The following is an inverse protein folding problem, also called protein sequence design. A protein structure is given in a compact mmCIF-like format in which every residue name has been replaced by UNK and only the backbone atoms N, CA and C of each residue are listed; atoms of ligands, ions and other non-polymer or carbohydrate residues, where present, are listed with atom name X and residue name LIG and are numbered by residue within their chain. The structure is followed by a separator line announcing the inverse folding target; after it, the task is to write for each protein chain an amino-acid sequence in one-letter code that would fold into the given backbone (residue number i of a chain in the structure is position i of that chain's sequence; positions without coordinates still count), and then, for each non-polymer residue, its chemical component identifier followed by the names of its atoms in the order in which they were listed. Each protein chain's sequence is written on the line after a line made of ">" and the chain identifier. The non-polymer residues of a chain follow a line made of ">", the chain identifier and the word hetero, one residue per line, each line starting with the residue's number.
data_IF_869881333810
#
_entry.id   IF_869881333810
#
_cell.length_a   1.000
_cell.length_b   1.000
_cell.length_c   1.000
_cell.angle_alpha   90.00
_cell.angle_beta   90.00
_cell.angle_gamma   90.00
#
_symmetry.space_group_name_H-M   'P 1'
#
loop_
_entity.id
_entity.type
_entity.pdbx_description
1 polymer ?
#
# COMPACT_ATOMS: atom_id res chain seq x y z
N UNK A 1 1.81 22.77 -4.33
CA UNK A 1 2.48 21.23 -4.67
C UNK A 1 1.34 20.45 -3.94
N UNK A 2 1.31 19.71 -4.90
CA UNK A 2 0.63 18.72 -3.90
C UNK A 2 1.14 17.73 -3.18
N UNK A 3 0.51 16.96 -2.27
CA UNK A 3 1.45 16.29 -0.56
C UNK A 3 0.65 14.73 -0.77
N UNK A 4 1.65 13.84 -0.67
CA UNK A 4 1.14 12.48 -0.25
C UNK A 4 1.62 12.07 0.87
N UNK A 5 0.98 11.55 1.67
CA UNK A 5 1.55 10.97 2.95
C UNK A 5 1.85 9.10 2.83
N UNK A 6 2.88 8.89 2.70
CA UNK A 6 2.93 7.49 2.61
C UNK A 6 3.27 6.61 4.35
N UNK A 7 2.47 5.70 4.47
CA UNK A 7 2.55 5.24 5.46
C UNK A 7 3.00 3.75 5.62
N UNK A 8 4.03 2.95 6.23
CA UNK A 8 4.72 1.89 6.18
C UNK A 8 5.81 1.65 5.42
N UNK A 9 6.03 0.48 4.93
CA UNK A 9 7.59 0.63 4.17
C UNK A 9 9.13 0.71 4.88
N UNK A 10 8.67 0.05 6.41
CA UNK A 10 9.82 0.25 6.96
C UNK A 10 9.45 -1.01 7.90
N UNK A 11 10.82 -2.00 8.51
CA UNK A 11 11.04 -2.90 9.38
C UNK A 11 12.10 -2.83 10.32
N UNK A 12 11.94 -3.44 11.50
CA UNK A 12 13.06 -4.26 12.93
C UNK A 12 13.22 -5.40 12.23
N UNK A 13 14.59 -5.83 11.41
CA UNK A 13 14.58 -6.86 11.71
C UNK A 13 15.89 -7.52 13.10
N UNK A 14 14.93 -8.76 14.13
CA UNK A 14 15.88 -9.24 14.74
C UNK A 14 16.34 -10.73 14.78
N UNK A 15 17.40 -10.07 14.92
CA UNK A 15 18.58 -11.54 14.47
C UNK A 15 19.28 -12.49 15.49
N UNK A 16 18.66 -13.46 15.83
CA UNK A 16 19.24 -14.14 16.95
C UNK A 16 20.52 -15.29 16.65
N UNK A 17 21.63 -15.07 17.21
CA UNK A 17 22.94 -15.95 16.83
C UNK A 17 23.20 -16.60 17.91
N UNK A 18 23.29 -17.95 17.60
CA UNK A 18 23.50 -19.35 18.85
C UNK A 18 24.85 -19.88 17.98
N UNK A 19 25.21 -19.70 19.13
CA UNK A 19 26.99 -20.17 19.05
C UNK A 19 27.60 -20.89 20.34
N UNK A 20 26.92 -22.07 20.40
CA UNK A 20 26.85 -23.36 21.53
C UNK A 20 26.52 -23.08 22.47
N UNK A 21 26.89 -22.11 23.43
CA UNK A 21 26.25 -21.83 25.15
C UNK A 21 26.72 -19.75 24.60
N UNK A 22 26.84 -19.58 23.80
CA UNK A 22 27.04 -18.17 23.58
C UNK A 22 25.50 -17.16 22.72
N UNK A 23 25.01 -16.76 23.08
CA UNK A 23 23.90 -16.52 22.73
C UNK A 23 23.64 -14.80 22.72
N UNK A 24 23.59 -14.06 21.80
CA UNK A 24 23.05 -12.74 21.36
C UNK A 24 22.02 -12.19 20.03
N UNK A 25 21.72 -11.61 19.93
CA UNK A 25 20.51 -10.86 19.36
C UNK A 25 20.81 -9.36 18.97
N UNK A 26 20.75 -9.53 17.79
CA UNK A 26 21.44 -7.77 17.27
C UNK A 26 19.80 -7.42 16.36
N UNK A 27 19.42 -6.42 16.24
CA UNK A 27 18.59 -6.04 15.47
C UNK A 27 19.01 -5.20 14.48
N UNK A 28 18.08 -4.46 13.13
CA UNK A 28 18.15 -3.48 12.50
C UNK A 28 16.98 -2.87 11.82
N UNK A 29 16.93 -2.05 12.04
CA UNK A 29 16.16 -1.02 11.30
C UNK A 29 16.17 -0.56 9.65
N UNK A 30 15.17 -1.04 9.08
CA UNK A 30 15.14 -0.69 7.32
C UNK A 30 13.83 -0.17 6.93
N UNK A 31 14.51 0.78 5.88
CA UNK A 31 13.64 1.42 4.94
C UNK A 31 13.35 0.77 3.85
N UNK A 32 11.78 0.13 3.01
CA UNK A 32 12.00 0.03 1.77
C UNK A 32 11.12 1.40 0.82
N UNK A 33 10.39 2.35 1.27
CA UNK A 33 10.37 3.17 0.23
C UNK A 33 10.62 4.21 -0.49
N UNK A 34 12.60 4.34 -0.21
CA UNK A 34 13.06 5.02 -0.60
C UNK A 34 12.48 5.11 -2.30
N UNK A 35 12.50 4.32 -3.20
CA UNK A 35 12.66 4.30 -4.77
C UNK A 35 10.95 5.21 -4.80
N UNK A 36 9.92 4.38 -4.16
CA UNK A 36 8.90 4.96 -4.44
C UNK A 36 8.72 6.57 -4.52
N UNK A 37 9.12 7.07 -3.01
CA UNK A 37 9.53 8.32 -2.89
C UNK A 37 10.33 9.25 -3.33
N UNK A 38 11.49 8.56 -4.42
CA UNK A 38 12.13 9.40 -5.44
C UNK A 38 11.06 9.59 -6.81
N UNK A 39 10.48 8.36 -6.91
CA UNK A 39 9.56 8.66 -8.13
C UNK A 39 8.61 9.36 -8.14
N UNK A 40 7.50 9.90 -6.78
CA UNK A 40 6.60 10.75 -6.54
C UNK A 40 7.19 12.20 -6.20
N UNK A 41 8.65 12.40 -5.85
CA UNK A 41 9.21 13.62 -5.98
C UNK A 41 9.95 14.14 -7.22
N UNK A 42 10.58 12.91 -8.13
CA UNK A 42 10.75 13.66 -9.01
C UNK A 42 9.13 14.18 -10.10
N UNK A 43 8.19 13.43 -10.09
CA UNK A 43 6.68 13.75 -10.81
C UNK A 43 5.96 14.79 -9.84
N UNK A 44 7.32 16.14 -8.82
CA UNK A 44 7.21 17.27 -8.66
C UNK A 44 5.64 16.92 -7.27
N UNK A 45 5.32 15.55 -6.93
CA UNK A 45 4.85 15.67 -5.70
C UNK A 45 6.04 15.92 -4.10
N UNK A 46 5.42 16.90 -2.73
CA UNK A 46 5.46 16.59 -1.58
C UNK A 46 5.12 14.86 -1.13
N UNK A 47 6.15 14.50 -0.39
CA UNK A 47 5.82 13.13 -0.10
C UNK A 47 6.37 13.01 1.41
N UNK A 48 5.27 13.66 2.38
CA UNK A 48 5.90 13.20 4.01
C UNK A 48 5.87 11.16 4.16
N UNK A 49 6.73 10.98 5.03
CA UNK A 49 7.01 9.53 4.55
C UNK A 49 6.66 9.44 6.57
N UNK A 50 5.95 7.97 6.65
CA UNK A 50 5.09 7.80 8.12
C UNK A 50 5.55 6.31 8.08
N UNK A 51 7.04 5.92 9.04
CA UNK A 51 7.06 4.46 8.81
C UNK A 51 6.71 3.97 10.22
N UNK A 52 6.30 2.61 10.05
CA UNK A 52 5.47 1.35 10.56
C UNK A 52 5.78 1.70 12.47
N UNK A 53 7.13 2.05 12.82
CA UNK A 53 7.36 2.62 14.31
C UNK A 53 6.28 4.12 14.78
N UNK A 54 6.37 4.40 13.86
CA UNK A 54 6.26 6.26 13.94
C UNK A 54 4.52 6.27 13.62
N UNK A 55 3.58 5.29 12.71
CA UNK A 55 2.44 5.48 12.59
C UNK A 55 1.29 5.33 13.74
N UNK A 56 1.49 4.55 14.86
CA UNK A 56 0.74 3.92 15.16
C UNK A 56 0.14 5.52 16.67
N UNK A 57 1.40 6.70 16.52
CA UNK A 57 1.28 7.89 17.40
C UNK A 57 0.83 9.03 16.30
N UNK A 58 1.34 8.58 15.37
CA UNK A 58 2.05 10.22 14.48
C UNK A 58 0.89 10.33 13.33
N UNK A 59 0.53 8.91 12.94
CA UNK A 59 -0.51 8.98 11.69
C UNK A 59 -1.69 9.42 12.06
N UNK A 60 -2.11 10.53 10.87
CA UNK A 60 -3.46 11.46 10.87
C UNK A 60 -5.01 10.58 11.20
N UNK A 61 -4.95 10.67 12.60
CA UNK A 61 -6.46 10.02 13.25
C UNK A 61 -8.01 10.93 13.15
N UNK A 62 -7.84 11.86 12.37
CA UNK A 62 -9.32 12.84 11.68
C UNK A 62 -8.97 13.13 10.13
N UNK A 63 -10.32 13.10 9.56
CA UNK A 63 -10.65 13.88 8.39
C UNK A 63 -9.67 14.84 8.30
N UNK A 64 -10.08 16.20 9.24
CA UNK A 64 -9.17 17.34 9.12
C UNK A 64 -7.93 17.44 9.12
N UNK A 65 -7.49 15.96 9.92
CA UNK A 65 -5.71 16.27 9.74
C UNK A 65 -5.28 15.65 8.67
N UNK A 66 -5.72 14.26 7.67
CA UNK A 66 -6.11 14.05 6.28
C UNK A 66 -5.52 15.13 5.24
N UNK A 67 -7.11 15.49 6.08
CA UNK A 67 -6.97 16.69 4.40
C UNK A 67 -5.56 17.95 4.05
N UNK A 68 -4.86 17.73 5.25
CA UNK A 68 -3.36 18.65 4.92
C UNK A 68 -2.97 17.44 3.41
N UNK A 69 -3.28 16.96 3.00
CA UNK A 69 -2.48 15.84 1.94
C UNK A 69 -3.80 15.30 0.63
N UNK A 70 -3.28 14.98 -0.03
CA UNK A 70 -4.03 15.18 -1.53
C UNK A 70 -4.20 13.60 -1.58
N UNK A 71 -3.26 12.73 -0.99
CA UNK A 71 -3.14 11.37 -1.36
C UNK A 71 -2.91 10.55 0.17
N UNK A 72 -3.26 9.58 0.58
CA UNK A 72 -2.79 8.83 1.50
C UNK A 72 -2.41 7.36 0.75
N UNK A 73 -0.90 6.98 0.95
CA UNK A 73 -0.52 5.40 0.54
C UNK A 73 -0.18 4.69 1.45
N UNK A 74 -0.57 3.36 1.71
CA UNK A 74 -0.51 2.83 2.68
C UNK A 74 0.38 1.58 1.90
N UNK A 75 1.24 1.56 2.55
CA UNK A 75 2.36 0.04 2.08
C UNK A 75 2.70 -0.22 2.92
N UNK A 76 2.60 -1.94 2.99
CA UNK A 76 3.28 -3.00 4.02
C UNK A 76 3.15 -2.78 5.22
N UNK A 77 1.85 -1.66 5.69
CA UNK A 77 1.56 -2.24 7.15
C UNK A 77 0.49 -2.27 7.76
N UNK A 78 0.32 -3.11 8.69
CA UNK A 78 -0.86 -3.80 9.01
C UNK A 78 -1.66 -2.60 9.50
N UNK A 79 -2.96 -3.33 9.76
CA UNK A 79 -4.05 -2.00 10.61
C UNK A 79 -4.14 -2.20 11.99
N UNK A 80 -3.58 -3.23 12.81
CA UNK A 80 -3.25 -2.81 13.77
C UNK A 80 -1.93 -1.75 14.39
N UNK A 81 -1.20 -1.89 13.40
CA UNK A 81 -0.27 -0.46 13.85
C UNK A 81 -1.26 1.12 13.53
N UNK A 82 -2.06 0.75 13.12
CA UNK A 82 -2.71 2.24 13.29
C UNK A 82 -4.66 2.09 13.90
N UNK A 83 -4.10 1.07 14.50
CA UNK A 83 -5.73 0.77 15.77
C UNK A 83 -4.67 1.02 16.92
N UNK A 84 -3.58 0.19 17.29
CA UNK A 84 -3.09 0.21 18.52
C UNK A 84 -1.74 0.92 18.90
N UNK A 85 -1.93 2.10 19.02
CA UNK A 85 -1.06 2.66 19.88
C UNK A 85 -0.66 2.56 20.90
N UNK A 86 0.84 2.40 21.48
CA UNK A 86 0.87 2.38 22.70
C UNK A 86 0.04 2.91 23.86
N UNK A 87 -0.64 4.27 23.55
CA UNK A 87 -1.78 4.66 24.19
C UNK A 87 -3.17 3.82 24.27
N UNK A 88 -3.16 3.09 23.44
CA UNK A 88 -4.45 1.74 23.34
C UNK A 88 -3.66 0.53 23.97
N UNK A 89 -3.29 0.30 23.73
CA UNK A 89 -2.60 -1.00 24.08
C UNK A 89 -1.46 -1.18 25.92
N UNK A 90 -1.10 -0.57 25.43
CA UNK A 90 -0.30 -0.57 27.06
C UNK A 90 -0.99 0.26 28.31
N UNK A 91 -2.11 1.44 28.14
CA UNK A 91 -2.89 2.59 28.97
C UNK A 91 -4.28 2.17 29.00
N UNK A 92 -4.26 1.54 27.85
CA UNK A 92 -5.90 0.96 27.59
C UNK A 92 -7.05 2.69 27.36
N UNK A 93 -6.53 3.53 26.85
CA UNK A 93 -6.79 4.90 26.70
C UNK A 93 -7.34 4.82 25.54
N UNK A 94 -8.66 5.62 25.29
CA UNK A 94 -9.51 5.85 23.99
C UNK A 94 -8.36 6.49 23.01
N UNK A 95 -8.72 6.53 21.93
CA UNK A 95 -8.48 7.51 20.75
C UNK A 95 -9.20 6.88 19.78
N UNK A 96 -8.95 8.00 19.03
CA UNK A 96 -9.74 8.33 17.13
C UNK A 96 -9.41 6.48 16.11
N UNK A 97 -10.44 5.89 15.75
CA UNK A 97 -10.13 5.16 14.66
C UNK A 97 -9.40 5.88 13.59
N UNK A 98 -8.67 5.37 12.95
CA UNK A 98 -7.67 6.11 11.98
C UNK A 98 -8.14 5.64 10.68
N UNK A 99 -8.60 3.95 11.17
CA UNK A 99 -9.38 3.65 9.30
C UNK A 99 -10.45 4.14 9.35
N UNK A 100 -11.19 4.48 10.45
CA UNK A 100 -12.63 5.11 10.17
C UNK A 100 -12.61 6.73 9.31
N UNK A 101 -11.29 7.02 10.16
CA UNK A 101 -10.65 8.55 9.68
C UNK A 101 -10.02 8.41 7.74
N UNK A 102 -9.58 7.56 7.48
CA UNK A 102 -9.11 7.55 6.36
C UNK A 102 -10.35 7.00 5.40
N UNK A 103 -11.67 6.03 5.86
CA UNK A 103 -12.84 6.11 5.07
C UNK A 103 -13.32 7.39 5.00
N UNK A 104 -13.69 7.73 5.45
CA UNK A 104 -14.73 9.40 5.76
C UNK A 104 -13.57 10.28 4.80
N UNK A 105 -12.20 10.45 4.97
CA UNK A 105 -11.61 11.21 4.36
C UNK A 105 -11.79 10.95 3.05
N UNK A 106 -11.61 9.72 2.52
CA UNK A 106 -12.08 9.20 0.97
C UNK A 106 -13.54 9.82 0.65
N UNK A 107 -14.28 8.99 1.25
CA UNK A 107 -15.85 9.58 0.79
C UNK A 107 -15.96 11.52 1.03
N UNK A 108 -15.03 12.13 1.47
CA UNK A 108 -15.10 13.63 1.54
C UNK A 108 -14.07 14.42 0.58
N UNK A 109 -13.73 13.66 -0.31
CA UNK A 109 -12.98 13.93 -1.54
C UNK A 109 -11.53 13.59 -1.44
N UNK A 110 -11.39 12.93 -0.67
CA UNK A 110 -9.47 12.79 -0.13
C UNK A 110 -9.14 11.52 -1.04
N UNK A 111 -8.03 10.96 -1.09
CA UNK A 111 -7.67 9.85 -2.18
C UNK A 111 -6.47 8.78 -1.40
N UNK A 112 -7.01 7.64 -1.54
CA UNK A 112 -6.78 6.31 -0.94
C UNK A 112 -5.40 5.45 -1.86
N UNK A 113 -4.23 4.82 -1.73
CA UNK A 113 -3.75 3.98 -2.41
C UNK A 113 -3.29 2.49 -1.06
N UNK A 114 -3.78 1.66 -1.60
CA UNK A 114 -3.30 0.39 -0.70
C UNK A 114 -2.00 -0.55 -1.76
N UNK A 115 -0.79 -0.12 -1.44
CA UNK A 115 -0.08 -1.09 -2.05
C UNK A 115 0.20 -2.80 -1.41
N UNK A 116 0.42 -3.84 -1.80
CA UNK A 116 0.58 -4.83 -1.35
C UNK A 116 1.89 -5.29 -0.34
N UNK A 117 2.02 -6.28 -0.19
CA UNK A 117 2.72 -6.61 0.85
C UNK A 117 2.86 -7.71 1.91
N UNK A 118 3.68 -8.02 2.73
CA UNK A 118 3.43 -8.92 3.91
C UNK A 118 2.51 -8.49 4.53
N UNK A 119 1.97 -7.02 4.85
CA UNK A 119 1.32 -6.71 5.96
C UNK A 119 0.51 -5.49 5.39
N UNK A 120 -0.58 -5.85 3.93
CA UNK A 120 -1.27 -5.34 3.20
C UNK A 120 -2.28 -6.18 3.13
N UNK A 121 -3.27 -5.82 2.71
CA UNK A 121 -4.87 -6.34 2.67
C UNK A 121 -5.00 -7.45 3.67
N UNK A 122 -5.06 -8.68 3.46
CA UNK A 122 -5.65 -9.50 4.62
C UNK A 122 -3.59 -10.01 5.27
N UNK A 123 -2.36 -10.19 3.92
CA UNK A 123 -1.61 -9.86 4.44
C UNK A 123 -0.96 -11.52 4.64
N UNK A 124 0.24 -11.88 5.36
CA UNK A 124 0.73 -12.96 6.24
C UNK A 124 -0.07 -13.97 7.54
N UNK A 125 -0.65 -14.69 6.94
CA UNK A 125 -1.76 -15.58 8.17
C UNK A 125 -2.64 -14.32 8.60
N UNK A 126 -3.32 -13.54 7.69
CA UNK A 126 -4.32 -13.01 7.96
C UNK A 126 -3.56 -11.34 8.99
N UNK A 127 -2.61 -11.39 8.94
CA UNK A 127 -2.33 -10.50 10.45
C UNK A 127 -2.72 -9.28 9.88
N UNK A 128 -2.38 -8.47 8.82
CA UNK A 128 -2.86 -7.23 8.14
C UNK A 128 -4.40 -6.53 8.13
N UNK A 129 -5.14 -7.53 8.31
CA UNK A 129 -6.93 -7.55 9.03
C UNK A 129 -7.35 -6.37 8.14
N UNK A 130 -7.21 -5.87 7.07
CA UNK A 130 -7.72 -4.36 6.80
C UNK A 130 -9.35 -4.70 6.23
N UNK A 131 -9.43 -6.03 5.78
CA UNK A 131 -11.23 -6.67 5.23
C UNK A 131 -11.65 -6.65 6.62
N UNK A 132 -11.30 -6.25 7.97
CA UNK A 132 -12.59 -6.18 9.23
C UNK A 132 -12.32 -4.81 10.02
N UNK A 133 -11.64 -3.77 8.68
CA UNK A 133 -11.69 -2.32 9.03
C UNK A 133 -12.31 -1.51 8.03
N UNK A 134 -12.69 -0.15 8.74
CA UNK A 134 -13.64 0.89 7.45
C UNK A 134 -12.76 0.82 5.77
N UNK A 135 -11.41 0.59 5.83
CA UNK A 135 -10.00 0.83 4.95
C UNK A 135 -11.10 0.46 3.64
N UNK A 136 -11.32 -1.19 4.15
CA UNK A 136 -12.37 -1.85 3.16
C UNK A 136 -13.12 -1.48 2.14
N UNK A 137 -13.84 -0.62 2.92
CA UNK A 137 -15.22 -0.15 2.48
C UNK A 137 -15.12 0.69 0.92
N UNK A 138 -13.62 1.33 0.98
CA UNK A 138 -13.21 2.12 0.25
C UNK A 138 -12.32 1.48 -0.99
N UNK A 139 -12.27 0.84 -0.69
CA UNK A 139 -10.80 -0.42 -1.93
C UNK A 139 -11.87 -0.67 -3.00
N UNK A 140 -10.79 -0.43 -3.96
CA UNK A 140 -11.98 -1.31 -5.73
C UNK A 140 -11.71 -2.77 -5.86
N UNK A 141 -10.78 -3.26 -4.43
CA UNK A 141 -10.96 -4.72 -3.87
C UNK A 141 -12.14 -5.34 -3.19
N UNK A 142 -12.06 -6.67 -3.12
CA UNK A 142 -12.31 -7.46 -2.03
C UNK A 142 -11.81 -7.81 -1.36
N UNK A 143 -11.41 -7.74 -0.09
CA UNK A 143 -10.40 -8.59 0.95
C UNK A 143 -10.63 -9.91 1.13
N UNK A 144 -10.11 -10.93 1.03
CA UNK A 144 -9.74 -12.29 1.33
C UNK A 144 -10.11 -12.34 3.27
N UNK A 145 -10.28 -13.64 3.33
CA UNK A 145 -10.52 -13.25 5.09
C UNK A 145 -9.35 -14.21 5.82
N UNK A 146 -8.44 -14.73 5.12
CA UNK A 146 -7.24 -15.59 5.20
C UNK A 146 -5.74 -15.03 4.56
N UNK A 147 -5.05 -15.47 4.87
CA UNK A 147 -3.67 -15.26 4.36
C UNK A 147 -3.87 -15.60 2.61
N UNK A 148 -3.61 -14.17 2.54
CA UNK A 148 -3.42 -13.89 0.79
C UNK A 148 -2.28 -13.45 -0.35
N UNK A 149 -1.48 -14.36 0.20
CA UNK A 149 0.44 -14.11 -0.40
C UNK A 149 0.04 -15.13 -1.49
N UNK A 150 0.21 -14.82 -2.60
CA UNK A 150 0.63 -15.32 -3.67
C UNK A 150 2.41 -15.57 -3.79
N UNK A 151 3.29 -16.27 -3.77
CA UNK A 151 4.34 -16.35 -3.68
C UNK A 151 4.43 -16.99 -5.02
N UNK A 152 5.39 -16.15 -6.00
CA UNK A 152 6.28 -16.35 -7.34
C UNK A 152 7.51 -16.52 -7.24
N UNK A 153 8.17 -17.21 -6.95
CA UNK A 153 9.65 -17.03 -7.21
C UNK A 153 10.26 -17.04 -8.30
N UNK A 154 9.74 -17.77 -9.09
CA UNK A 154 9.74 -18.36 -10.80
C UNK A 154 9.31 -16.65 -11.22
N UNK A 155 8.89 -16.03 -10.73
CA UNK A 155 8.52 -15.08 -11.56
C UNK A 155 6.90 -14.83 -12.22
N UNK A 156 6.11 -13.82 -12.24
CA UNK A 156 4.73 -13.72 -12.90
C UNK A 156 4.76 -12.39 -13.65
N UNK A 157 3.99 -12.58 -14.68
CA UNK A 157 3.72 -11.36 -15.27
C UNK A 157 2.37 -10.21 -15.27
N UNK A 158 2.18 -9.15 -15.08
CA UNK A 158 0.92 -8.72 -14.86
C UNK A 158 0.67 -8.82 -16.67
N UNK A 159 -0.58 -8.47 -16.74
CA UNK A 159 -1.53 -8.29 -18.08
C UNK A 159 -2.54 -7.30 -18.17
N UNK A 160 -2.50 -6.48 -19.06
CA UNK A 160 -2.96 -5.26 -18.90
C UNK A 160 -4.12 -5.10 -19.79
N UNK A 161 -5.53 -4.88 -19.13
CA UNK A 161 -6.44 -4.88 -19.48
C UNK A 161 -7.36 -4.16 -19.87
N UNK A 162 -6.83 -3.00 -19.55
CA UNK A 162 -7.30 -1.51 -20.28
C UNK A 162 -6.15 -0.38 -20.23
N UNK A 163 -5.50 -0.28 -21.27
CA UNK A 163 -4.14 0.22 -21.94
C UNK A 163 -4.37 1.50 -22.43
N UNK A 164 -5.59 1.75 -22.50
CA UNK A 164 -6.31 3.57 -22.83
C UNK A 164 -6.56 4.11 -21.53
N UNK A 165 -6.46 3.68 -20.25
CA UNK A 165 -6.79 4.01 -18.80
C UNK A 165 -5.64 5.26 -18.46
N UNK A 166 -5.47 6.11 -17.93
CA UNK A 166 -4.85 7.50 -17.76
C UNK A 166 -3.56 6.91 -17.25
N UNK A 167 -3.50 5.76 -15.96
CA UNK A 167 -2.43 4.87 -16.08
C UNK A 167 -1.85 4.84 -16.28
N UNK A 168 -1.62 4.48 -17.59
CA UNK A 168 -1.23 3.51 -18.87
C UNK A 168 -0.66 4.77 -19.63
N UNK A 169 -0.49 6.09 -19.54
CA UNK A 169 -0.48 6.86 -20.42
C UNK A 169 1.36 6.98 -20.00
N UNK A 170 1.95 6.53 -21.17
CA UNK A 170 3.24 6.89 -22.16
C UNK A 170 4.19 5.54 -21.81
N UNK A 171 3.40 4.52 -21.09
CA UNK A 171 3.91 3.24 -21.15
C UNK A 171 3.91 2.28 -22.21
N UNK A 172 4.87 2.01 -22.68
CA UNK A 172 4.59 1.78 -24.26
C UNK A 172 5.35 -0.04 -24.34
N UNK A 173 5.80 -0.64 -23.22
CA UNK A 173 5.84 -1.75 -23.07
C UNK A 173 5.51 -3.23 -21.92
N UNK A 174 5.90 -3.84 -22.10
CA UNK A 174 5.35 -5.30 -21.36
C UNK A 174 5.83 -5.22 -19.68
N UNK A 175 4.90 -5.07 -18.60
CA UNK A 175 5.80 -4.71 -17.37
C UNK A 175 6.74 -6.34 -17.39
N UNK A 176 7.68 -5.68 -16.36
CA UNK A 176 8.61 -7.11 -15.39
C UNK A 176 7.74 -7.55 -14.68
N UNK A 177 8.52 -9.02 -14.24
CA UNK A 177 7.92 -9.70 -13.34
C UNK A 177 7.98 -9.25 -12.01
N UNK A 178 6.89 -10.21 -11.16
CA UNK A 178 6.67 -10.00 -9.50
C UNK A 178 6.99 -10.73 -9.12
N UNK A 179 7.56 -11.37 -8.07
CA UNK A 179 7.85 -12.57 -7.28
C UNK A 179 6.72 -12.69 -6.47
N UNK A 180 5.69 -12.15 -6.17
CA UNK A 180 4.06 -12.42 -5.36
C UNK A 180 3.31 -11.18 -5.71
N UNK A 181 2.31 -11.28 -4.98
CA UNK A 181 1.01 -10.77 -4.94
C UNK A 181 0.30 -10.75 -3.95
N UNK A 182 -0.51 -9.96 -3.44
CA UNK A 182 -1.93 -10.61 -2.17
C UNK A 182 -2.97 -10.67 -3.20
N UNK A 183 -3.63 -11.44 -2.88
CA UNK A 183 -4.80 -12.23 -3.69
C UNK A 183 -5.95 -11.76 -3.44
N UNK A 184 -6.56 -10.81 -4.07
CA UNK A 184 -8.14 -9.98 -4.16
C UNK A 184 -9.09 -10.45 -5.06
N UNK A 185 -9.90 -10.04 -4.92
CA UNK A 185 -11.74 -10.57 -5.78
C UNK A 185 -12.16 -8.74 -6.11
N UNK A 186 -11.68 -9.01 -7.40
CA UNK A 186 -12.31 -7.78 -8.41
C UNK A 186 -14.16 -7.13 -7.44
N UNK A 187 -14.12 -5.93 -7.52
CA UNK A 187 -15.35 -5.09 -6.92
C UNK A 187 -15.98 -4.91 -8.03
N UNK A 188 -16.95 -5.63 -8.22
CA UNK A 188 -18.25 -5.45 -9.16
C UNK A 188 -18.96 -4.31 -9.33
N UNK A 189 -18.56 -2.72 -8.69
CA UNK A 189 -19.43 -1.76 -8.80
C UNK A 189 -19.20 -0.94 -10.20
N UNK A 190 -19.90 -0.03 -10.45
CA UNK A 190 -19.84 0.17 -11.90
C UNK A 190 -18.65 1.73 -11.48
N UNK A 191 -18.55 2.14 -10.16
CA UNK A 191 -17.13 3.09 -10.21
C UNK A 191 -15.69 2.19 -10.48
N UNK A 192 -15.95 1.10 -9.85
CA UNK A 192 -14.44 -0.24 -9.75
C UNK A 192 -14.43 -0.78 -11.36
N UNK A 193 -13.01 -0.40 -11.51
CA UNK A 193 -11.94 -0.80 -12.50
C UNK A 193 -11.12 -1.83 -12.90
N UNK A 194 -10.98 -2.98 -13.10
CA UNK A 194 -9.35 -3.88 -12.96
C UNK A 194 -8.40 -3.04 -14.35
N UNK A 195 -7.71 -2.43 -14.27
CA UNK A 195 -6.83 -1.99 -14.98
C UNK A 195 -5.85 -3.02 -15.55
N UNK A 196 -5.24 -3.64 -14.69
CA UNK A 196 -4.24 -4.92 -15.18
C UNK A 196 -4.47 -6.00 -13.84
N UNK A 197 -4.16 -7.14 -14.65
CA UNK A 197 -4.47 -8.48 -13.96
C UNK A 197 -3.04 -8.94 -13.75
N UNK A 198 -2.83 -9.98 -12.42
CA UNK A 198 -2.13 -11.22 -12.53
C UNK A 198 -2.18 -12.55 -12.14
N UNK A 199 -2.09 -13.20 -13.14
CA UNK A 199 -2.31 -14.76 -12.45
C UNK A 199 -3.97 -14.68 -12.79
N UNK A 200 -4.71 -13.86 -13.53
CA UNK A 200 -6.06 -13.71 -13.93
C UNK A 200 -6.71 -12.68 -12.63
N UNK A 201 -6.09 -12.62 -11.76
CA UNK A 201 -6.56 -12.17 -10.29
C UNK A 201 -6.65 -10.08 -10.76
N UNK A 202 -7.19 -9.25 -9.96
CA UNK A 202 -6.62 -7.91 -9.88
C UNK A 202 -4.97 -7.51 -9.28
N UNK A 203 -4.54 -7.08 -10.20
CA UNK A 203 -3.22 -6.14 -9.86
C UNK A 203 -3.70 -4.57 -9.73
N UNK A 204 -3.97 -4.08 -10.47
CA UNK A 204 -4.14 -2.70 -10.36
C UNK A 204 -5.67 -2.82 -10.73
N UNK A 205 -6.10 -1.82 -10.01
CA UNK A 205 -8.05 -1.55 -9.83
C UNK A 205 -7.63 -0.11 -9.12
N UNK A 206 -8.94 0.20 -9.56
CA UNK A 206 -9.46 1.72 -8.92
C UNK A 206 -10.74 1.85 -9.23
N UNK A 207 -11.03 3.07 -8.14
CA UNK A 207 -12.48 3.05 -7.84
C UNK A 207 -12.77 4.32 -7.56
N UNK A 208 -14.40 5.00 -7.64
CA UNK A 208 -14.33 6.20 -7.26
C UNK A 208 -15.41 5.57 -5.99
N UNK A 209 -14.93 6.79 -4.78
CA UNK A 209 -16.02 6.53 -3.77
C UNK A 209 -16.48 8.05 -2.77
N UNK A 210 -17.96 7.90 -2.88
CA UNK A 210 -18.58 9.00 -2.56
C UNK A 210 -17.86 10.42 -3.12
N UNK A 211 -16.72 11.40 -2.78
CA UNK A 211 -16.14 12.39 -3.77
C UNK A 211 -15.07 11.93 -3.99
N UNK A 212 -14.27 11.22 -3.49
CA UNK A 212 -12.42 10.76 -4.13
C UNK A 212 -12.42 9.42 -4.62
N UNK A 213 -11.34 9.35 -4.27
CA UNK A 213 -10.86 8.29 -5.07
C UNK A 213 -9.92 6.99 -4.64
N UNK A 214 -9.86 6.00 -4.54
CA UNK A 214 -8.66 4.70 -4.63
C UNK A 214 -8.58 4.02 -5.72
N UNK A 215 -7.12 3.63 -5.36
CA UNK A 215 -6.28 2.47 -6.20
C UNK A 215 -6.34 1.25 -5.06
N UNK A 216 -5.67 0.43 -5.49
CA UNK A 216 -5.26 -1.11 -5.15
C UNK A 216 -4.27 -1.33 -6.15
N UNK A 217 -2.52 -1.89 -5.80
CA UNK A 217 -1.75 -2.19 -6.15
C UNK A 217 -1.30 -3.04 -5.60
N UNK A 218 -1.41 -4.78 -6.42
CA UNK A 218 -1.48 -5.94 -5.26
C UNK A 218 -0.43 -6.66 -5.19
N UNK A 219 0.69 -5.82 -5.55
CA UNK A 219 1.94 -6.18 -5.25
C UNK A 219 2.55 -5.49 -4.74
N UNK A 220 3.95 -5.32 -4.28
CA UNK A 220 5.22 -4.40 -3.60
C UNK A 220 5.87 -3.30 -4.82
N UNK A 221 5.73 -2.63 -3.92
CA UNK A 221 6.48 -1.09 -4.73
C UNK A 221 8.19 -1.12 -4.42
N UNK A 222 8.38 -1.75 -3.43
CA UNK A 222 9.87 -2.78 -3.37
C UNK A 222 10.36 -4.04 -2.96
N UNK A 223 12.02 -4.08 -2.63
CA UNK A 223 11.93 -5.75 -2.80
C UNK A 223 11.32 -6.56 -1.79
N UNK A 224 10.88 -7.50 -2.15
CA UNK A 224 9.97 -8.79 -1.75
C UNK A 224 9.48 -9.36 -2.79
N UNK A 225 8.27 -8.63 -3.46
CA UNK A 225 7.77 -9.10 -4.49
C UNK A 225 8.06 -7.94 -5.70
N UNK A 226 8.95 -6.83 -5.41
CA UNK A 226 9.17 -6.25 -6.62
C UNK A 226 10.85 -6.84 -7.28
N UNK A 227 10.65 -6.94 -8.19
CA UNK A 227 11.46 -7.60 -8.78
C UNK A 227 12.95 -6.54 -9.06
N UNK A 228 14.24 -6.95 -9.25
CA UNK A 228 15.06 -6.11 -9.84
C UNK A 228 14.94 -5.08 -11.25
N UNK A 229 14.25 -6.09 -11.91
CA UNK A 229 13.88 -5.66 -13.41
C UNK A 229 12.19 -4.49 -13.11
N UNK A 230 11.37 -4.85 -12.36
CA UNK A 230 10.55 -3.81 -12.35
C UNK A 230 11.34 -2.14 -11.05
N UNK A 231 11.70 -2.84 -10.30
CA UNK A 231 12.83 -1.30 -9.51
C UNK A 231 13.69 -0.79 -10.84
N UNK A 232 13.96 -1.40 -11.76
CA UNK A 232 15.22 -0.65 -12.28
C UNK A 232 14.24 -0.57 -13.79
N UNK A 233 12.99 -0.17 -14.20
CA UNK A 233 11.84 -0.53 -15.06
C UNK A 233 12.11 1.31 -15.21
N UNK A 234 12.01 1.80 -16.48
CA UNK A 234 12.49 2.86 -17.37
C UNK A 234 10.59 3.48 -17.17
N UNK A 235 10.34 2.69 -16.72
CA UNK A 235 8.64 3.40 -16.68
C UNK A 235 8.27 3.33 -14.92
N UNK A 236 8.91 3.26 -14.05
CA UNK A 236 8.46 3.36 -12.64
C UNK A 236 8.58 4.07 -12.13
N UNK A 237 8.62 5.41 -12.51
CA UNK A 237 8.59 6.96 -12.19
C UNK A 237 7.32 6.99 -12.84
N UNK A 238 6.91 6.99 -14.00
CA UNK A 238 5.67 7.32 -14.92
C UNK A 238 4.82 6.79 -14.65
N UNK A 239 4.64 5.62 -14.16
CA UNK A 239 3.91 4.62 -13.20
C UNK A 239 2.89 5.21 -12.08
N UNK A 240 4.28 5.38 -11.26
CA UNK A 240 4.13 5.56 -9.85
C UNK A 240 3.34 7.64 -9.62
N UNK A 241 3.71 8.27 -10.64
CA UNK A 241 3.35 9.47 -11.44
C UNK A 241 1.88 9.50 -11.92
N UNK A 242 1.79 9.15 -12.67
CA UNK A 242 0.43 8.46 -13.21
C UNK A 242 -0.63 8.22 -12.48
N UNK A 243 -0.48 7.17 -11.97
CA UNK A 243 -1.10 6.50 -10.24
C UNK A 243 -1.80 7.99 -9.61
N UNK A 244 -0.79 9.03 -9.06
CA UNK A 244 -1.13 10.23 -8.10
C UNK A 244 -1.38 10.98 -9.01
N UNK A 245 -1.07 11.07 -9.78
CA UNK A 245 -1.92 12.37 -10.81
C UNK A 245 -3.32 12.16 -10.60
N UNK A 246 -3.79 10.16 -11.21
CA UNK A 246 -4.98 9.80 -11.53
C UNK A 246 -5.99 10.35 -9.84
N UNK A 247 -5.02 9.98 -9.02
CA UNK A 247 -6.06 10.13 -7.79
C UNK A 247 -6.16 11.46 -7.66
N UNK A 248 -5.06 12.28 -7.45
CA UNK A 248 -4.80 13.29 -7.02
C UNK A 248 -6.17 14.82 -7.92
N UNK A 249 -6.51 13.84 -9.04
CA UNK A 249 -7.43 15.37 -10.21
C UNK A 249 -9.05 14.88 -9.37
#
# INVERSE_FOLDING_TARGET
>A
MKKILLAGESWTSVTTHIKGFDIFTTSRYEEGGDRLIKALKNGGYEVDFCPNHYAGEHFPDTVEKLRGYDAVFLSDIGSNTLLLSDRVFSYGDTQNNKCTAIRDYVLAGGALCMIGGYLSFSGIDARARYGKTAVADELPVKILPYDDRCEHPEGVFPTVSNDTHPLMQGINEEWPCFLGYNKTVARCLPACKTIAKIDGEPFISVGSFGMGKSAAFTSDCSPHWASPDFMSWKYYDTFWCNLADWLTK
#
